data_IF_291990405691
#
_entry.id   IF_291990405691
#
_cell.length_a   1.000
_cell.length_b   1.000
_cell.length_c   1.000
_cell.angle_alpha   90.00
_cell.angle_beta   90.00
_cell.angle_gamma   90.00
#
_symmetry.space_group_name_H-M   'P 1'
#
loop_
_entity.id
_entity.type
_entity.pdbx_description
1 polymer ?
#
# COMPACT_ATOMS: atom_id res chain seq x y z
N UNK A 1 17.83 17.71 -6.68
CA UNK A 1 17.09 18.77 -7.73
C UNK A 1 16.79 19.74 -6.70
N UNK A 2 15.99 20.81 -6.78
CA UNK A 2 15.59 21.61 -6.06
C UNK A 2 13.75 21.96 -5.48
N UNK A 3 13.59 22.49 -4.52
CA UNK A 3 11.85 22.24 -4.43
C UNK A 3 11.70 23.34 -5.55
N UNK A 4 11.85 24.14 -5.76
CA UNK A 4 11.52 25.14 -6.93
C UNK A 4 11.11 23.81 -8.52
N UNK A 5 12.50 23.11 -8.64
CA UNK A 5 12.26 22.43 -9.78
C UNK A 5 11.05 21.30 -9.41
N UNK A 6 10.52 21.06 -8.44
CA UNK A 6 9.71 20.17 -8.37
C UNK A 6 8.58 20.49 -8.49
N UNK A 7 8.18 21.70 -7.71
CA UNK A 7 7.02 22.49 -8.16
C UNK A 7 6.70 22.86 -9.37
N UNK A 8 7.90 23.16 -10.10
CA UNK A 8 7.72 23.62 -11.78
C UNK A 8 7.08 22.25 -12.15
N UNK A 9 7.60 20.64 -11.80
CA UNK A 9 7.28 19.38 -12.20
C UNK A 9 5.91 19.01 -12.53
N UNK A 10 5.49 19.73 -10.70
CA UNK A 10 4.24 19.59 -10.59
C UNK A 10 3.20 20.25 -11.49
N UNK A 11 3.39 21.41 -11.51
CA UNK A 11 3.01 22.54 -12.22
C UNK A 11 2.42 22.03 -13.75
N UNK A 12 3.06 21.35 -14.31
CA UNK A 12 3.37 20.60 -15.90
C UNK A 12 1.95 19.60 -15.35
N UNK A 13 1.51 18.83 -14.32
CA UNK A 13 1.26 18.15 -14.22
C UNK A 13 1.42 16.52 -13.96
N UNK A 14 3.02 16.59 -14.23
CA UNK A 14 3.51 15.02 -14.58
C UNK A 14 4.77 15.36 -14.06
N UNK A 15 5.30 14.70 -12.89
CA UNK A 15 6.34 14.25 -12.25
C UNK A 15 6.96 12.85 -12.69
N UNK A 16 8.09 13.21 -13.10
CA UNK A 16 8.56 11.26 -13.63
C UNK A 16 9.95 11.41 -13.87
N UNK A 17 10.50 9.93 -13.38
CA UNK A 17 11.73 9.90 -13.54
C UNK A 17 12.83 10.43 -12.80
N UNK A 18 12.55 9.95 -11.30
CA UNK A 18 13.12 11.06 -10.01
C UNK A 18 13.26 10.34 -9.32
N UNK A 19 14.32 10.45 -8.60
CA UNK A 19 14.75 10.31 -7.22
C UNK A 19 14.74 11.44 -5.92
N UNK A 20 13.67 11.24 -4.74
CA UNK A 20 13.42 12.65 -4.01
C UNK A 20 14.32 11.52 -2.71
N UNK A 21 14.89 10.16 -2.47
CA UNK A 21 15.18 9.43 -1.72
C UNK A 21 15.72 10.62 -0.05
N UNK A 22 15.49 10.48 0.77
CA UNK A 22 15.96 10.98 2.07
C UNK A 22 15.22 12.37 2.02
N UNK A 23 14.64 12.88 1.70
CA UNK A 23 14.00 14.33 1.50
C UNK A 23 13.29 14.75 2.53
N UNK A 24 13.06 15.50 3.15
CA UNK A 24 12.07 15.98 4.11
C UNK A 24 10.70 17.06 2.67
N UNK A 25 9.70 16.43 2.79
CA UNK A 25 8.42 17.56 2.17
C UNK A 25 7.41 17.67 2.51
N UNK A 26 7.32 18.79 2.82
CA UNK A 26 6.29 19.33 4.14
C UNK A 26 5.19 20.20 2.72
N UNK A 27 3.61 19.68 2.84
CA UNK A 27 2.86 20.75 1.91
C UNK A 27 3.26 20.52 0.87
N UNK A 28 3.32 19.90 -0.09
CA UNK A 28 3.52 19.56 -1.37
C UNK A 28 2.41 19.13 -2.20
N UNK A 29 1.84 19.68 -2.74
CA UNK A 29 0.64 19.62 -3.49
C UNK A 29 0.76 18.72 -4.92
N UNK A 30 0.44 17.64 -5.00
CA UNK A 30 0.55 17.06 -6.19
C UNK A 30 -0.77 16.56 -6.98
N UNK A 31 -1.60 17.08 -6.14
CA UNK A 31 -3.30 16.84 -6.86
C UNK A 31 -3.38 16.75 -7.88
N UNK A 32 -4.00 15.64 -8.65
CA UNK A 32 -3.82 15.31 -10.06
C UNK A 32 -2.94 14.79 -10.98
N UNK A 33 -1.91 15.18 -10.50
CA UNK A 33 -0.37 14.99 -10.92
C UNK A 33 -0.59 13.15 -11.75
N UNK A 34 -0.05 12.97 -12.89
CA UNK A 34 0.87 11.97 -12.90
C UNK A 34 2.10 11.24 -12.60
N UNK A 35 2.37 11.04 -11.31
CA UNK A 35 3.38 10.20 -10.62
C UNK A 35 4.15 9.12 -11.17
N UNK A 36 5.27 9.12 -11.96
CA UNK A 36 5.81 7.69 -12.58
C UNK A 36 7.09 7.58 -12.61
N UNK A 37 7.59 6.12 -12.01
CA UNK A 37 9.01 6.05 -11.65
C UNK A 37 9.02 7.11 -10.48
N UNK A 38 9.38 7.37 -9.87
CA UNK A 38 9.49 8.37 -8.27
C UNK A 38 9.99 7.56 -6.99
N UNK A 39 10.94 7.86 -7.09
CA UNK A 39 11.46 7.28 -6.23
C UNK A 39 11.28 8.16 -4.55
N UNK A 40 10.59 8.11 -3.62
CA UNK A 40 10.18 8.56 -2.19
C UNK A 40 10.71 8.01 -0.73
N UNK A 41 11.96 7.15 -1.44
CA UNK A 41 12.62 6.04 -0.53
C UNK A 41 12.85 6.92 0.77
N UNK A 42 12.97 6.20 1.66
CA UNK A 42 13.19 7.03 3.36
C UNK A 42 12.70 8.79 3.44
N UNK A 43 11.84 8.96 2.53
CA UNK A 43 11.67 10.04 3.22
C UNK A 43 10.45 10.65 4.10
N UNK A 44 10.59 11.46 4.56
CA UNK A 44 9.86 12.58 5.20
C UNK A 44 8.42 13.33 4.68
N UNK A 45 7.42 12.83 4.17
CA UNK A 45 6.49 13.18 3.54
C UNK A 45 5.47 13.68 4.72
N UNK A 46 4.58 15.00 5.12
CA UNK A 46 4.17 15.59 5.65
C UNK A 46 2.74 16.42 5.34
N UNK A 47 1.84 16.33 5.39
CA UNK A 47 0.52 17.07 4.88
C UNK A 47 0.78 17.32 3.70
N UNK A 48 1.42 16.06 2.69
CA UNK A 48 1.32 16.22 0.74
C UNK A 48 0.17 15.63 0.77
N UNK A 49 -0.49 16.58 -0.86
CA UNK A 49 -1.71 15.86 -0.62
C UNK A 49 -1.48 15.05 -2.53
N UNK A 50 -1.67 13.83 -2.40
CA UNK A 50 -1.97 13.06 -3.43
C UNK A 50 -3.80 12.60 -3.73
N UNK A 51 -4.29 13.27 -3.66
CA UNK A 51 -5.76 13.42 -4.08
C UNK A 51 -5.94 13.30 -5.42
N UNK A 52 -6.56 11.96 -5.84
CA UNK A 52 -6.80 12.16 -7.72
C UNK A 52 -5.35 12.07 -8.32
N UNK A 53 -4.14 11.68 -7.91
CA UNK A 53 -3.18 11.32 -8.83
C UNK A 53 -3.45 9.71 -9.46
N UNK A 54 -2.39 9.87 -10.64
CA UNK A 54 -2.56 8.35 -11.07
C UNK A 54 -0.89 8.15 -10.51
N UNK A 55 -0.52 7.32 -9.72
CA UNK A 55 0.76 7.01 -9.59
C UNK A 55 0.99 5.47 -10.05
N UNK A 56 2.63 5.20 -10.22
CA UNK A 56 2.38 4.22 -11.30
C UNK A 56 3.97 4.32 -11.22
N UNK A 57 4.54 3.14 -10.39
CA UNK A 57 5.90 2.50 -10.15
C UNK A 57 6.56 4.05 -9.35
N UNK A 58 6.15 3.74 -8.18
CA UNK A 58 6.63 5.02 -7.07
C UNK A 58 7.15 3.95 -5.84
N UNK A 59 8.80 4.25 -5.40
CA UNK A 59 8.36 3.86 -4.55
C UNK A 59 8.32 4.38 -2.90
N UNK A 60 8.07 4.29 -2.02
CA UNK A 60 7.91 5.02 -0.29
C UNK A 60 8.73 3.91 0.63
N UNK A 61 9.57 3.51 0.05
CA UNK A 61 10.01 1.79 0.89
C UNK A 61 10.67 3.09 2.15
N UNK A 62 10.65 2.19 3.52
CA UNK A 62 11.11 3.09 4.59
C UNK A 62 10.15 4.70 4.60
N UNK A 63 9.27 4.97 3.80
CA UNK A 63 9.40 6.51 4.12
C UNK A 63 8.45 7.02 5.12
N UNK A 64 8.40 7.90 5.44
CA UNK A 64 7.21 8.07 6.79
C UNK A 64 5.90 9.21 6.05
N UNK A 65 4.80 8.81 6.25
CA UNK A 65 3.74 9.73 5.91
C UNK A 65 2.99 9.80 6.19
N UNK A 66 3.17 11.00 6.88
CA UNK A 66 2.35 11.98 7.88
C UNK A 66 1.14 12.87 7.49
N UNK A 67 0.12 12.63 7.93
CA UNK A 67 -1.43 13.58 7.63
C UNK A 67 -1.63 13.70 6.16
N UNK A 68 -0.99 12.10 5.17
CA UNK A 68 -1.04 12.78 3.65
C UNK A 68 -2.41 12.14 3.27
N UNK A 69 -2.95 12.37 1.69
CA UNK A 69 -4.44 12.45 1.21
C UNK A 69 -3.82 11.70 -0.05
N UNK A 70 -4.54 10.81 -0.04
CA UNK A 70 -4.42 9.88 -1.33
C UNK A 70 -5.94 9.45 -1.93
N UNK A 71 -6.61 10.69 -1.42
CA UNK A 71 -8.29 10.48 -1.92
C UNK A 71 -8.72 10.23 -3.69
N UNK A 72 -8.85 9.12 -3.86
CA UNK A 72 -9.46 9.20 -5.51
C UNK A 72 -8.34 8.59 -6.05
N UNK A 73 -7.01 8.32 -5.27
CA UNK A 73 -5.53 7.98 -6.01
C UNK A 73 -5.78 6.93 -6.61
N UNK A 74 -5.03 6.90 -7.92
CA UNK A 74 -4.73 5.44 -8.51
C UNK A 74 -3.43 5.16 -8.34
N UNK A 75 -3.13 4.37 -7.13
CA UNK A 75 -1.88 3.45 -7.19
C UNK A 75 -1.75 1.97 -7.67
N UNK A 76 -0.83 2.06 -8.44
CA UNK A 76 -0.67 0.91 -9.25
C UNK A 76 0.45 0.75 -9.23
N UNK A 77 1.00 -0.59 -9.00
CA UNK A 77 2.70 -1.05 -8.94
C UNK A 77 3.73 -0.01 -8.00
N UNK A 78 3.30 0.24 -6.70
CA UNK A 78 3.97 0.71 -6.11
C UNK A 78 4.85 0.09 -4.75
N UNK A 79 6.14 0.71 -4.48
CA UNK A 79 6.04 -0.14 -3.22
C UNK A 79 6.47 0.46 -1.76
N UNK A 80 5.47 -0.18 -1.07
CA UNK A 80 5.78 0.77 0.57
C UNK A 80 6.03 0.04 1.56
N UNK A 81 6.80 -0.95 1.04
CA UNK A 81 7.58 -2.12 2.42
C UNK A 81 8.28 -0.91 3.16
N UNK A 82 8.18 -1.47 5.00
CA UNK A 82 8.44 -0.64 5.62
C UNK A 82 8.36 0.73 5.99
N UNK A 83 7.46 0.91 5.12
CA UNK A 83 7.37 2.55 5.41
C UNK A 83 6.02 2.69 6.87
N UNK A 84 6.05 3.99 6.97
CA UNK A 84 5.59 4.21 8.49
C UNK A 84 4.21 5.57 7.80
N UNK A 85 2.77 4.86 7.51
CA UNK A 85 1.20 5.47 7.55
C UNK A 85 0.69 6.27 8.36
N UNK A 86 1.25 7.35 9.11
CA UNK A 86 0.16 8.05 10.30
C UNK A 86 -0.70 8.81 9.45
N UNK A 87 -2.02 8.66 10.03
CA UNK A 87 -3.14 9.91 9.76
C UNK A 87 -3.27 9.99 8.59
N UNK A 88 -3.17 8.98 7.55
CA UNK A 88 -3.10 9.41 5.66
C UNK A 88 -4.86 8.72 5.89
N UNK A 89 -5.36 9.35 4.52
CA UNK A 89 -6.65 9.27 4.41
C UNK A 89 -6.33 8.17 2.64
N UNK A 90 -6.89 7.47 2.57
CA UNK A 90 -7.34 7.00 1.13
C UNK A 90 -8.80 6.58 0.98
N UNK A 91 -9.75 7.69 0.82
CA UNK A 91 -10.89 7.56 0.47
C UNK A 91 -10.97 7.38 -0.62
N UNK A 92 -11.96 6.35 -1.11
CA UNK A 92 -12.06 5.85 -2.90
C UNK A 92 -10.85 5.68 -3.52
N UNK A 93 -9.20 5.81 -3.45
CA UNK A 93 -8.56 4.88 -3.60
C UNK A 93 -8.46 3.64 -4.78
N UNK A 94 -7.87 3.65 -5.38
CA UNK A 94 -7.62 2.42 -5.95
C UNK A 94 -5.97 1.83 -5.89
N UNK A 95 -5.46 0.56 -4.75
CA UNK A 95 -4.52 -0.11 -4.57
C UNK A 95 -4.30 -1.33 -5.28
N UNK A 96 -3.37 -1.07 -6.17
CA UNK A 96 -3.25 -2.67 -6.84
C UNK A 96 -2.17 -3.18 -7.34
N UNK A 97 -1.09 -3.98 -7.25
CA UNK A 97 0.05 -4.43 -7.36
C UNK A 97 0.63 -3.72 -6.86
N UNK A 98 0.35 -3.42 -5.38
CA UNK A 98 1.32 -3.11 -4.37
C UNK A 98 1.98 -4.14 -3.59
N UNK A 99 3.19 -3.44 -2.55
CA UNK A 99 4.00 -4.63 -1.50
C UNK A 99 4.01 -3.48 -0.71
N UNK A 100 3.11 -3.74 0.56
CA UNK A 100 3.02 -3.08 1.94
C UNK A 100 3.77 -4.13 3.14
N UNK A 101 4.75 -4.83 2.34
CA UNK A 101 5.45 -5.64 3.62
C UNK A 101 5.62 -4.97 4.75
N UNK A 102 5.45 -5.40 5.90
CA UNK A 102 6.15 -4.46 7.01
C UNK A 102 5.77 -3.57 7.42
N UNK A 103 4.47 -2.60 5.83
CA UNK A 103 4.32 -1.36 6.69
C UNK A 103 3.40 -1.29 7.79
N UNK A 104 3.83 0.11 8.41
CA UNK A 104 3.19 0.21 9.75
C UNK A 104 2.36 1.41 9.09
N UNK A 105 0.92 0.78 9.79
CA UNK A 105 -0.65 1.76 9.70
C UNK A 105 -0.74 2.59 10.51
N UNK A 106 -0.63 3.22 11.61
CA UNK A 106 -1.03 4.06 12.74
C UNK A 106 -1.85 5.54 12.42
N UNK A 107 -2.41 5.61 14.05
CA UNK A 107 -3.30 6.74 14.00
C UNK A 107 -4.32 6.80 13.45
N UNK A 108 -5.49 7.21 12.71
CA UNK A 108 -7.12 7.42 11.94
C UNK A 108 -6.19 7.15 10.56
N UNK A 109 -6.58 5.64 10.21
CA UNK A 109 -6.10 5.50 8.73
C UNK A 109 -7.26 5.56 8.13
N UNK A 110 -8.29 6.28 7.19
CA UNK A 110 -9.07 6.25 6.56
C UNK A 110 -9.37 5.52 5.49
N UNK A 111 -9.73 4.67 4.99
CA UNK A 111 -9.78 3.73 3.85
C UNK A 111 -11.52 3.76 3.62
N UNK A 112 -12.20 4.69 3.64
CA UNK A 112 -13.45 4.54 3.54
C UNK A 112 -13.79 4.50 1.61
N UNK A 113 -14.56 3.13 1.16
CA UNK A 113 -14.62 3.13 -0.14
C UNK A 113 -13.12 2.65 -0.86
N UNK A 114 -12.18 2.73 -0.43
CA UNK A 114 -10.97 2.41 -1.38
C UNK A 114 -10.95 0.88 -1.62
N UNK A 115 -10.34 0.48 -2.81
CA UNK A 115 -9.87 -0.60 -3.48
C UNK A 115 -8.83 -1.09 -3.27
N UNK A 116 -8.32 -2.75 -2.35
CA UNK A 116 -7.33 -3.30 -2.60
C UNK A 116 -7.39 -4.32 -3.19
N UNK A 117 -6.33 -3.89 -4.25
CA UNK A 117 -6.39 -5.69 -4.88
C UNK A 117 -5.02 -5.74 -5.53
N UNK A 118 -4.94 -7.24 -5.76
CA UNK A 118 -3.30 -7.74 -6.03
C UNK A 118 -2.24 -6.51 -5.37
N UNK A 119 -2.53 -7.05 -3.67
CA UNK A 119 -1.48 -6.23 -3.34
C UNK A 119 -0.82 -7.41 -2.32
N UNK A 120 -0.08 -6.57 -1.68
CA UNK A 120 0.86 -7.62 -0.44
C UNK A 120 0.56 -7.14 0.94
N UNK A 121 0.12 -7.77 1.61
CA UNK A 121 -0.16 -7.26 3.29
C UNK A 121 0.54 -7.95 3.90
N UNK A 122 1.60 -8.46 3.73
CA UNK A 122 1.99 -9.43 4.31
C UNK A 122 3.49 -8.99 5.66
N UNK A 123 2.77 -9.32 6.69
CA UNK A 123 3.30 -8.50 8.14
C UNK A 123 3.25 -6.88 8.32
N UNK A 124 2.23 -6.59 7.05
CA UNK A 124 1.95 -5.16 7.72
C UNK A 124 1.17 -5.34 8.83
N UNK A 125 1.27 -4.63 9.83
CA UNK A 125 0.44 -3.71 11.20
C UNK A 125 -0.42 -2.48 11.16
N UNK A 126 -1.49 -3.13 11.51
CA UNK A 126 -2.42 -1.79 11.26
C UNK A 126 -2.76 -1.82 12.73
N UNK A 127 -2.82 -0.73 13.49
CA UNK A 127 -2.83 0.51 15.00
C UNK A 127 -4.36 0.18 14.51
N UNK A 128 -4.70 0.76 16.40
CA UNK A 128 -6.83 0.60 16.14
C UNK A 128 -7.08 1.63 15.50
N UNK A 129 -6.60 2.40 15.40
CA UNK A 129 -7.62 3.47 14.25
C UNK A 129 -7.51 3.25 12.64
N UNK A 130 -7.06 1.96 12.30
CA UNK A 130 -6.73 1.70 10.91
C UNK A 130 -8.16 0.50 10.55
N UNK A 131 -8.95 0.51 9.86
CA UNK A 131 -10.14 0.28 9.78
C UNK A 131 -9.81 -0.29 7.98
N UNK A 132 -9.51 -1.45 8.10
CA UNK A 132 -9.65 -1.97 6.49
C UNK A 132 -10.89 -3.43 6.55
N UNK A 133 -11.77 -3.24 6.08
CA UNK A 133 -13.21 -4.30 5.57
C UNK A 133 -13.02 -4.96 4.79
N UNK A 134 -13.91 -6.47 4.54
CA UNK A 134 -14.34 -7.29 3.52
C UNK A 134 -14.32 -6.54 2.19
N UNK A 135 -14.75 -5.20 2.34
CA UNK A 135 -15.33 -4.27 0.88
C UNK A 135 -14.50 -3.97 -0.12
N UNK A 136 -13.15 -2.94 1.02
CA UNK A 136 -12.06 -2.83 1.04
C UNK A 136 -11.32 -4.04 0.25
N UNK A 137 -11.27 -5.35 0.25
CA UNK A 137 -10.55 -6.74 -0.43
C UNK A 137 -11.85 -7.31 -1.24
N UNK A 138 -12.71 -7.04 -1.51
CA UNK A 138 -14.06 -7.21 -2.25
C UNK A 138 -13.38 -7.13 -3.44
N UNK A 139 -13.01 -8.47 -4.37
CA UNK A 139 -13.07 -8.88 -5.49
C UNK A 139 -11.56 -8.23 -6.10
N UNK A 140 -10.91 -8.33 -5.08
CA UNK A 140 -9.45 -8.17 -5.22
C UNK A 140 -8.63 -9.08 -4.72
N UNK A 141 -7.81 -9.56 -5.61
CA UNK A 141 -6.85 -10.83 -4.92
C UNK A 141 -5.46 -10.26 -4.08
N UNK A 142 -5.30 -10.80 -2.57
CA UNK A 142 -4.22 -10.64 -1.76
C UNK A 142 -2.93 -11.41 -2.48
N UNK A 143 -2.08 -10.69 -3.46
CA UNK A 143 -0.93 -11.63 -3.64
C UNK A 143 -0.39 -12.53 -2.59
N UNK A 144 -0.24 -12.44 -1.18
CA UNK A 144 0.14 -13.62 -0.15
C UNK A 144 -0.94 -14.78 0.09
N UNK A 145 -1.82 -14.68 -0.41
CA UNK A 145 -2.96 -15.91 -0.69
C UNK A 145 -2.63 -16.30 -1.60
N UNK A 146 -2.32 -15.86 -2.79
CA UNK A 146 -1.86 -17.00 -4.31
C UNK A 146 -0.37 -17.17 -4.44
N UNK A 147 0.36 -17.63 -4.40
CA UNK A 147 1.96 -17.46 -4.63
C UNK A 147 2.30 -17.67 -5.91
N UNK A 148 1.72 -18.00 -6.56
CA UNK A 148 2.06 -18.18 -8.19
C UNK A 148 1.57 -16.64 -8.62
N UNK A 149 0.53 -15.83 -7.86
CA UNK A 149 0.28 -14.28 -8.53
C UNK A 149 1.31 -13.32 -7.91
N UNK A 150 1.73 -14.04 -6.56
CA UNK A 150 2.38 -13.19 -5.99
C UNK A 150 3.76 -13.10 -6.56
N UNK A 151 4.25 -14.52 -7.31
CA UNK A 151 5.63 -14.43 -7.75
C UNK A 151 5.53 -13.29 -9.30
N UNK A 152 4.18 -14.11 -10.04
CA UNK A 152 4.27 -12.89 -11.42
C UNK A 152 4.19 -11.45 -11.05
N UNK A 153 3.54 -10.77 -10.10
CA UNK A 153 3.35 -9.57 -9.78
C UNK A 153 5.14 -9.25 -9.72
N UNK A 154 5.81 -9.88 -9.03
CA UNK A 154 7.26 -9.78 -8.78
C UNK A 154 8.30 -9.29 -9.66
N UNK A 155 7.88 -10.77 -10.88
CA UNK A 155 8.94 -10.93 -12.10
C UNK A 155 8.11 -9.36 -12.57
N UNK A 156 6.96 -8.91 -12.70
CA UNK A 156 6.19 -7.98 -13.56
C UNK A 156 7.16 -6.50 -12.65
N UNK A 157 6.93 -6.52 -11.65
CA UNK A 157 7.82 -5.53 -10.75
C UNK A 157 9.08 -5.39 -11.19
N UNK A 158 10.18 -6.44 -11.33
CA UNK A 158 11.18 -6.47 -11.50
C UNK A 158 11.83 -5.54 -13.16
N UNK A 159 10.56 -6.30 -13.81
CA UNK A 159 10.72 -5.74 -15.35
C UNK A 159 10.37 -4.31 -15.57
N UNK A 160 9.73 -3.68 -14.77
CA UNK A 160 8.95 -2.37 -15.11
C UNK A 160 8.63 -1.46 -13.88
N UNK A 161 9.21 -2.17 -12.55
CA UNK A 161 9.68 -0.74 -11.79
C UNK A 161 10.71 -0.13 -11.70
N UNK A 162 11.12 1.03 -10.67
CA UNK A 162 12.16 1.91 -10.51
C UNK A 162 13.26 1.06 -10.72
N UNK A 163 13.36 -0.30 -10.91
CA UNK A 163 14.85 -0.83 -10.73
C UNK A 163 15.22 -1.65 -9.67
N UNK A 164 15.60 -2.71 -9.50
CA UNK A 164 16.15 -3.55 -8.47
C UNK A 164 15.69 -3.76 -6.89
N UNK A 165 15.09 -4.43 -6.96
CA UNK A 165 14.46 -5.26 -5.65
C UNK A 165 15.34 -5.36 -4.46
N UNK A 166 15.84 -3.97 -3.45
CA UNK A 166 16.31 -4.26 -2.25
C UNK A 166 15.50 -5.33 -1.26
N UNK A 167 16.21 -6.10 -0.29
CA UNK A 167 15.33 -6.71 0.90
C UNK A 167 16.08 -6.00 2.12
N UNK A 168 15.26 -6.32 2.72
CA UNK A 168 15.65 -5.80 4.61
C UNK A 168 17.06 -5.93 4.13
N UNK A 169 17.81 -6.24 4.13
CA UNK A 169 19.35 -6.03 4.43
C UNK A 169 19.98 -5.30 3.53
N UNK A 170 19.18 -4.38 2.37
CA UNK A 170 19.83 -3.64 1.38
C UNK A 170 20.48 -4.73 0.13
N UNK A 171 20.37 -6.07 0.43
CA UNK A 171 21.21 -7.03 -0.58
C UNK A 171 20.04 -7.06 -1.57
N UNK A 172 20.23 -7.65 -2.86
CA UNK A 172 19.51 -7.60 -4.10
C UNK A 172 18.71 -8.56 -3.37
N UNK A 173 17.21 -8.76 -3.10
CA UNK A 173 16.14 -9.78 -2.46
C UNK A 173 16.91 -10.94 -3.56
N UNK A 174 17.19 -11.98 -2.35
CA UNK A 174 17.46 -13.33 -2.62
C UNK A 174 16.37 -14.07 -3.22
N UNK A 175 15.53 -13.71 -3.73
CA UNK A 175 14.31 -13.71 -4.91
C UNK A 175 14.63 -12.81 -5.61
N UNK A 176 14.61 -13.07 -6.77
CA UNK A 176 14.57 -12.92 -8.28
C UNK A 176 13.33 -13.39 -9.16
N UNK A 177 13.38 -12.57 -10.48
CA UNK A 177 12.28 -13.33 -11.18
C UNK A 177 13.01 -14.69 -11.59
N UNK A 178 14.26 -14.58 -12.04
CA UNK A 178 14.84 -15.96 -12.41
C UNK A 178 14.93 -16.84 -11.35
N UNK A 179 15.17 -16.60 -10.18
CA UNK A 179 15.44 -17.59 -8.59
C UNK A 179 13.94 -18.26 -8.96
N UNK A 180 12.51 -17.61 -9.21
CA UNK A 180 11.19 -18.22 -8.93
C UNK A 180 11.28 -18.91 -10.20
N UNK A 181 11.89 -18.32 -11.68
CA UNK A 181 11.76 -19.53 -12.65
C UNK A 181 11.97 -20.40 -12.82
N UNK A 182 13.16 -20.18 -11.71
CA UNK A 182 13.98 -21.85 -11.45
C UNK A 182 13.43 -22.60 -10.41
N UNK A 183 12.61 -22.22 -9.29
CA UNK A 183 12.59 -22.59 -8.44
C UNK A 183 11.19 -23.78 -8.25
N UNK A 184 11.49 -24.25 -9.52
CA UNK A 184 10.32 -25.92 -9.79
C UNK A 184 10.46 -26.89 -8.63
N UNK A 185 10.01 -26.52 -7.57
CA UNK A 185 10.03 -27.60 -6.37
C UNK A 185 10.43 -27.17 -4.80
N UNK A 186 9.42 -27.05 -4.03
CA UNK A 186 10.27 -27.02 -2.54
C UNK A 186 11.21 -25.53 -2.06
N UNK A 187 10.79 -24.36 -2.27
CA UNK A 187 10.83 -23.44 -1.62
C UNK A 187 11.08 -23.93 -0.04
N UNK A 188 12.30 -24.18 0.58
CA UNK A 188 12.72 -24.41 2.02
C UNK A 188 11.88 -23.13 2.76
N UNK A 189 11.06 -23.34 3.41
CA UNK A 189 10.73 -22.40 4.95
C UNK A 189 12.05 -21.94 5.51
N UNK A 190 12.26 -20.62 5.43
CA UNK A 190 12.98 -20.03 5.99
C UNK A 190 13.08 -20.19 7.81
N UNK A 191 13.98 -20.65 8.72
CA UNK A 191 14.17 -21.10 9.88
C UNK A 191 13.50 -20.01 10.82
N UNK A 192 13.54 -18.72 10.41
CA UNK A 192 12.74 -17.39 11.33
C UNK A 192 11.17 -17.32 11.38
N UNK A 193 10.32 -18.15 10.63
CA UNK A 193 9.22 -18.02 10.43
C UNK A 193 8.37 -18.54 11.64
N UNK A 194 8.90 -19.58 12.31
CA UNK A 194 8.73 -20.31 13.61
C UNK A 194 8.81 -19.79 14.58
N UNK A 195 9.53 -18.25 15.10
CA UNK A 195 9.70 -17.62 16.12
C UNK A 195 8.62 -16.44 16.67
N UNK A 196 7.61 -16.33 16.36
CA UNK A 196 6.63 -15.66 16.65
C UNK A 196 5.26 -15.72 16.89
N UNK A 197 4.70 -15.73 17.58
CA UNK A 197 3.07 -16.11 18.29
C UNK A 197 2.31 -15.56 17.40
N UNK A 198 1.20 -16.34 16.99
CA UNK A 198 -0.22 -15.99 16.40
C UNK A 198 -0.53 -14.56 16.75
N UNK A 199 -0.26 -13.31 16.15
CA UNK A 199 -1.09 -12.00 16.89
C UNK A 199 -1.55 -11.39 15.62
N UNK A 200 -3.01 -11.34 15.06
CA UNK A 200 -3.25 -10.52 14.70
C UNK A 200 -3.57 -10.61 13.25
N UNK A 201 -3.70 -11.69 12.55
CA UNK A 201 -4.23 -12.40 11.29
C UNK A 201 -5.35 -11.52 10.96
N UNK A 202 -5.65 -11.01 10.02
CA UNK A 202 -6.89 -9.88 9.69
C UNK A 202 -8.24 -10.96 9.73
N UNK A 203 -8.96 -11.53 10.83
CA UNK A 203 -9.76 -12.46 11.07
C UNK A 203 -10.82 -11.69 10.06
N UNK A 204 -10.86 -12.25 9.17
CA UNK A 204 -12.57 -11.55 7.91
C UNK A 204 -13.22 -12.28 9.07
N UNK A 205 -14.22 -12.11 9.82
CA UNK A 205 -15.22 -12.66 10.21
C UNK A 205 -16.15 -13.39 8.94
N UNK A 206 -16.46 -14.06 8.98
CA UNK A 206 -18.08 -14.54 7.92
C UNK A 206 -18.82 -13.96 8.64
N UNK A 207 -19.79 -13.33 7.92
CA UNK A 207 -21.23 -12.84 8.75
C UNK A 207 -21.96 -13.94 8.99
N UNK A 208 -22.27 -14.29 10.53
CA UNK A 208 -23.27 -15.25 11.08
C UNK A 208 -24.91 -14.65 10.28
N UNK A 209 -25.24 -15.28 9.59
CA UNK A 209 -26.67 -15.17 9.01
C UNK A 209 -27.61 -15.18 9.97
N UNK A 210 -27.84 -13.68 10.99
CA UNK A 210 -28.46 -13.31 11.34
C UNK A 210 -29.98 -13.12 10.67
N UNK A 211 -30.54 -13.97 10.18
CA UNK A 211 -31.66 -14.00 10.14
C UNK A 211 -32.52 -13.85 11.43
N UNK A 212 -33.00 -12.87 12.10
CA UNK A 212 -33.97 -12.47 12.63
C UNK A 212 -34.54 -11.19 12.67
N UNK A 213 -36.05 -11.29 12.25
CA UNK A 213 -36.80 -10.04 11.86
C UNK A 213 -36.68 -9.39 12.82
N UNK A 214 -36.61 -7.86 12.12
CA UNK A 214 -36.25 -6.53 13.24
C UNK A 214 -37.32 -6.59 13.64
N UNK A 215 -37.50 -6.70 14.88
CA UNK A 215 -39.26 -6.17 15.74
C UNK A 215 -39.42 -4.73 15.15
N UNK A 216 -40.82 -4.22 15.44
CA UNK A 216 -40.70 -2.74 15.33
C UNK A 216 -40.77 -2.13 16.15
N UNK A 217 -40.15 -0.99 16.67
CA UNK A 217 -39.68 0.16 17.94
C UNK A 217 -40.88 0.57 18.49
N UNK A 218 -41.43 0.18 19.34
CA UNK A 218 -43.15 0.36 20.11
C UNK A 218 -42.98 2.05 20.42
N UNK A 219 -42.15 2.80 19.81
CA UNK A 219 -41.88 4.41 20.26
C UNK A 219 -42.23 5.15 19.15
N UNK A 220 -42.36 4.93 17.67
CA UNK A 220 -43.01 5.67 16.62
C UNK A 220 -44.46 5.69 16.30
N UNK A 221 -45.12 5.68 16.86
CA UNK A 221 -46.41 5.71 16.74
C UNK A 221 -47.29 7.04 17.09
N UNK A 222 -47.17 8.03 17.27
CA UNK A 222 -47.93 9.12 17.95
C UNK A 222 -47.33 10.76 17.05
N UNK A 223 -47.48 10.75 16.19
CA UNK A 223 -47.67 12.09 15.51
C UNK A 223 -48.13 12.56 14.24
#
# INVERSE_FOLDING_TARGET
MTQTELLKMIGSGAVRDLDLTGRELKNIDFKGCRVENVTFDECTLTECNFDGCGMERVSFRKAVLRNCRFRRAKIAWSDFRYCEIERATFEEAEIRFCDLYRAMLTGIVIMRKARIGETSLYYAYFGEGVNIRRENIAGGRLLQQDLDAYRQFLIEWNTSGTGVRRNDRAEQSAWSPDAALHAGGHAQRRPDDDRHPAHGYLRLHPRQQDTQPIKPCSHCANT
#
